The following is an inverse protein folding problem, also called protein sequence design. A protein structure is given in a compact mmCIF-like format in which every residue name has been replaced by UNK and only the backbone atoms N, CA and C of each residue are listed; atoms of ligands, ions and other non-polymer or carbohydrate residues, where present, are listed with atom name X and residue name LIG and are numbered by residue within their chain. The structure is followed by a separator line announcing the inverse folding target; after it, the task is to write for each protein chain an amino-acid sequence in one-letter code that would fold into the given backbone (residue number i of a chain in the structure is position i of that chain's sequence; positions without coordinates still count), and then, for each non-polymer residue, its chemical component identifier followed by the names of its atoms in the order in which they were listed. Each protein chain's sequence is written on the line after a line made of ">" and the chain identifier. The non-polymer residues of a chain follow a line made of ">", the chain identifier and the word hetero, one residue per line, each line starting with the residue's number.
data_IF_900274723445
#
_entry.id   IF_900274723445
#
_cell.length_a   1.000
_cell.length_b   1.000
_cell.length_c   1.000
_cell.angle_alpha   90.00
_cell.angle_beta   90.00
_cell.angle_gamma   90.00
#
_symmetry.space_group_name_H-M   'P 1'
#
loop_
_entity.id
_entity.type
_entity.pdbx_description
1 polymer ?
#
# COMPACT_ATOMS: atom_id res chain seq x y z
N UNK A 1 -19.06 -13.75 16.17
CA UNK A 1 -18.58 -12.60 15.37
C UNK A 1 -18.16 -12.33 14.56
N UNK A 2 -18.41 -11.14 13.81
CA UNK A 2 -17.77 -11.05 12.22
C UNK A 2 -16.50 -9.52 13.02
N UNK A 3 -15.33 -9.94 12.87
CA UNK A 3 -14.69 -9.05 13.02
C UNK A 3 -14.62 -7.71 11.89
N UNK A 4 -15.02 -6.31 12.40
CA UNK A 4 -14.91 -4.97 11.43
C UNK A 4 -13.83 -5.12 10.95
N UNK A 5 -13.47 -4.88 9.67
CA UNK A 5 -12.74 -4.76 8.23
C UNK A 5 -11.85 -3.54 9.68
N UNK A 6 -10.34 -4.20 8.76
CA UNK A 6 -9.53 -3.07 9.20
C UNK A 6 -9.14 -1.36 9.31
N UNK A 7 -10.24 -1.01 8.40
CA UNK A 7 -10.04 0.69 8.27
C UNK A 7 -11.16 1.05 9.00
N UNK A 8 -12.26 0.26 9.48
CA UNK A 8 -13.55 0.78 9.58
C UNK A 8 -13.13 0.74 11.37
N UNK A 9 -12.44 1.77 11.49
CA UNK A 9 -11.89 2.55 13.07
C UNK A 9 -13.19 3.61 13.97
N UNK A 10 -14.15 3.55 12.98
CA UNK A 10 -15.06 4.72 13.58
C UNK A 10 -15.71 4.67 14.80
N UNK A 11 -15.72 5.39 15.97
CA UNK A 11 -16.11 5.38 17.06
C UNK A 11 -14.99 4.22 18.03
N UNK A 12 -13.70 3.70 17.58
CA UNK A 12 -13.68 2.98 18.61
C UNK A 12 -12.62 3.98 19.27
N UNK A 13 -12.91 3.36 20.81
CA UNK A 13 -11.77 4.24 21.67
C UNK A 13 -10.33 4.07 21.27
N UNK A 14 -10.12 5.51 21.82
CA UNK A 14 -8.92 6.04 21.46
C UNK A 14 -8.80 7.18 22.27
N UNK A 15 -7.52 7.27 23.01
CA UNK A 15 -7.40 8.49 24.06
C UNK A 15 -6.10 9.48 23.56
N UNK A 16 -5.62 8.73 22.93
CA UNK A 16 -4.20 8.93 22.13
C UNK A 16 -4.23 10.33 21.45
N UNK A 17 -3.22 11.19 21.82
CA UNK A 17 -3.15 12.50 21.18
C UNK A 17 -3.16 11.95 20.01
N UNK A 18 -3.56 12.71 18.93
CA UNK A 18 -3.38 12.98 17.39
C UNK A 18 -2.03 13.89 16.93
N UNK A 19 -1.27 13.33 16.53
CA UNK A 19 -0.02 13.94 16.04
C UNK A 19 -0.10 14.85 14.53
N UNK A 20 -0.01 15.87 14.84
CA UNK A 20 -0.59 16.83 13.77
C UNK A 20 0.65 17.46 13.45
N UNK A 21 2.03 16.95 13.19
CA UNK A 21 3.41 16.71 12.72
C UNK A 21 3.36 17.20 11.60
N UNK A 22 3.80 17.81 10.61
CA UNK A 22 3.88 17.67 9.19
C UNK A 22 4.51 16.93 8.71
N UNK A 23 4.59 15.98 8.15
CA UNK A 23 5.33 14.87 6.89
C UNK A 23 5.61 15.34 5.90
N UNK A 24 7.12 15.84 5.63
CA UNK A 24 7.82 15.84 4.78
C UNK A 24 8.10 14.30 3.84
N UNK A 25 7.18 14.39 2.68
CA UNK A 25 7.12 13.53 1.70
C UNK A 25 8.69 13.11 1.37
N UNK A 26 9.58 11.93 1.65
CA UNK A 26 10.38 11.25 1.00
C UNK A 26 10.26 11.68 -0.14
N UNK A 27 11.59 11.01 -1.22
CA UNK A 27 11.40 10.80 -2.70
C UNK A 27 10.92 9.66 -3.16
N UNK A 28 10.90 8.35 -1.91
CA UNK A 28 9.79 6.94 -2.43
C UNK A 28 8.83 7.34 -2.57
N UNK A 29 8.32 8.35 -1.56
CA UNK A 29 6.76 8.19 -1.48
C UNK A 29 6.21 9.31 -2.11
N UNK A 30 7.09 10.28 -3.00
CA UNK A 30 6.41 11.15 -4.62
C UNK A 30 6.56 9.53 -5.41
N UNK A 31 7.40 8.94 -5.33
CA UNK A 31 7.31 7.46 -6.46
C UNK A 31 6.32 7.45 -6.61
N UNK A 32 6.20 6.71 -5.31
CA UNK A 32 4.63 5.54 -4.52
C UNK A 32 3.58 6.71 -5.12
N UNK A 33 3.35 7.58 -5.09
CA UNK A 33 2.33 8.40 -5.29
C UNK A 33 2.08 8.55 -6.65
N UNK A 34 2.85 9.00 -7.50
CA UNK A 34 3.74 8.92 -8.88
C UNK A 34 2.59 7.52 -9.84
N UNK A 35 3.10 6.70 -9.18
CA UNK A 35 3.29 5.20 -9.70
C UNK A 35 1.56 5.54 -9.70
N UNK A 36 0.75 5.04 -8.75
CA UNK A 36 -0.32 5.11 -8.46
C UNK A 36 -1.14 6.21 -9.38
N UNK A 37 -0.65 7.23 -9.53
CA UNK A 37 -1.50 7.94 -11.01
C UNK A 37 -1.20 7.27 -12.60
N UNK A 38 0.11 7.08 -12.26
CA UNK A 38 0.58 5.90 -13.42
C UNK A 38 -0.97 5.16 -14.27
N UNK A 39 -0.48 4.05 -12.92
CA UNK A 39 -1.86 2.86 -13.46
C UNK A 39 -3.31 3.25 -13.33
N UNK A 40 -3.58 4.32 -13.02
CA UNK A 40 -4.92 4.99 -12.78
C UNK A 40 -5.22 5.64 -13.97
N UNK A 41 -4.63 5.97 -14.75
CA UNK A 41 -4.52 6.72 -15.64
C UNK A 41 -4.41 5.67 -17.07
N UNK A 42 -3.45 4.86 -17.06
CA UNK A 42 -3.19 3.39 -17.78
C UNK A 42 -4.56 3.02 -17.52
N UNK A 43 -5.39 2.91 -16.45
CA UNK A 43 -7.00 1.93 -15.84
C UNK A 43 -6.58 0.78 -15.76
N UNK A 44 -5.16 0.58 -15.39
CA UNK A 44 -4.81 -1.09 -14.70
C UNK A 44 -5.63 -0.94 -13.15
N UNK A 45 -6.11 0.25 -12.38
CA UNK A 45 -6.66 0.23 -11.28
C UNK A 45 -7.60 1.41 -11.00
N UNK A 46 -8.44 1.40 -9.97
CA UNK A 46 -9.58 2.41 -9.72
C UNK A 46 -9.46 2.95 -8.44
N UNK A 47 -9.72 3.61 -7.81
CA UNK A 47 -9.54 3.78 -6.45
C UNK A 47 -10.10 3.01 -5.55
N UNK A 48 -11.46 2.48 -6.32
CA UNK A 48 -12.01 1.91 -5.35
C UNK A 48 -11.37 0.42 -5.18
N UNK A 49 -10.66 -0.29 -6.45
CA UNK A 49 -9.95 -1.49 -6.52
C UNK A 49 -7.99 -1.29 -5.31
N UNK A 50 -8.12 0.25 -5.07
CA UNK A 50 -6.46 0.72 -4.62
C UNK A 50 -7.15 0.33 -2.94
N UNK A 51 -8.56 1.11 -2.68
CA UNK A 51 -9.28 0.72 -1.32
C UNK A 51 -9.46 -0.83 -1.06
N UNK A 52 -10.11 -1.42 -1.59
CA UNK A 52 -10.33 -2.70 -1.64
C UNK A 52 -8.98 -3.59 -1.20
N UNK A 53 -8.16 -3.24 -2.04
CA UNK A 53 -7.09 -4.27 -1.56
C UNK A 53 -5.99 -3.92 -0.12
N UNK A 54 -6.17 -2.57 0.05
CA UNK A 54 -5.31 -2.08 0.91
C UNK A 54 -6.52 -2.37 2.87
N UNK A 55 -7.55 -2.60 2.36
CA UNK A 55 -8.64 -3.07 3.45
C UNK A 55 -8.79 -4.37 3.55
N UNK A 56 -8.38 -5.34 2.52
CA UNK A 56 -8.30 -6.87 2.54
C UNK A 56 -6.56 -7.22 3.45
N UNK A 57 -6.03 -6.21 3.25
CA UNK A 57 -4.48 -6.52 4.47
C UNK A 57 -5.07 -7.26 6.22
N UNK A 58 -4.07 -7.99 6.31
CA UNK A 58 -4.79 -8.49 8.07
C UNK A 58 -4.11 -7.11 8.73
N UNK A 59 -4.90 -7.24 10.01
CA UNK A 59 -4.78 -6.43 10.95
C UNK A 59 -3.58 -6.00 11.36
N UNK A 60 -2.80 -6.93 11.78
CA UNK A 60 -1.13 -7.03 11.72
C UNK A 60 -0.18 -5.86 10.66
N UNK A 61 -0.38 -6.34 9.57
CA UNK A 61 0.04 -5.67 8.60
C UNK A 61 -0.29 -4.62 8.31
N UNK A 62 -1.60 -4.21 8.66
CA UNK A 62 -2.21 -3.04 7.95
C UNK A 62 -1.67 -2.07 9.19
N UNK A 63 -1.67 -2.21 10.87
CA UNK A 63 -1.18 -1.13 11.39
C UNK A 63 0.14 -1.42 11.09
N UNK A 64 1.10 -2.13 10.98
CA UNK A 64 2.75 -2.18 10.87
C UNK A 64 2.97 -1.27 9.68
N UNK A 65 2.19 -1.15 8.80
CA UNK A 65 2.94 -0.24 7.70
C UNK A 65 2.22 1.26 7.46
N UNK A 66 3.42 2.09 6.68
CA UNK A 66 2.79 3.41 7.14
C UNK A 66 2.36 3.08 6.00
N UNK A 67 1.82 4.41 5.53
CA UNK A 67 0.80 5.68 4.45
C UNK A 67 1.07 4.84 3.12
N UNK A 68 1.88 4.84 2.54
CA UNK A 68 2.36 5.30 1.38
C UNK A 68 3.18 3.50 1.19
N UNK A 69 3.49 2.78 2.02
CA UNK A 69 4.02 1.27 2.21
C UNK A 69 2.74 0.70 1.78
N UNK A 70 1.50 0.69 2.27
CA UNK A 70 0.42 0.44 1.96
C UNK A 70 -0.61 0.35 0.93
N UNK A 71 -0.57 1.72 0.00
CA UNK A 71 -0.40 1.88 -1.59
C UNK A 71 0.68 0.63 -2.12
N UNK A 72 1.85 1.12 -1.69
CA UNK A 72 2.88 0.37 -2.33
C UNK A 72 2.19 -1.65 -2.37
N UNK A 73 1.83 -1.86 -1.17
CA UNK A 73 1.70 -3.43 -1.29
C UNK A 73 0.21 -3.71 -1.72
N UNK A 74 -0.59 -2.42 -1.94
CA UNK A 74 -2.01 -2.91 -2.68
C UNK A 74 -1.81 -2.85 -4.11
N UNK A 75 -0.64 -1.73 -4.42
CA UNK A 75 -0.59 -1.68 -6.30
C UNK A 75 0.13 -3.23 -6.37
N UNK A 76 1.02 -3.51 -5.76
CA UNK A 76 1.47 -4.55 -5.66
C UNK A 76 0.54 -6.39 -6.26
N UNK A 77 -0.30 -6.23 -5.22
CA UNK A 77 -1.65 -6.97 -5.19
C UNK A 77 -2.10 -6.91 -6.23
N UNK A 78 -3.11 -5.95 -6.45
CA UNK A 78 -3.42 -5.82 -7.96
C UNK A 78 -2.82 -5.45 -8.34
N UNK A 79 -1.82 -5.87 -9.75
CA UNK A 79 -1.03 -6.18 -10.76
C UNK A 79 -0.67 -7.41 -10.60
N UNK A 80 -0.37 -8.31 -9.48
CA UNK A 80 -0.50 -9.87 -9.85
C UNK A 80 -1.79 -9.91 -9.94
N UNK A 81 -2.77 -9.97 -9.18
CA UNK A 81 -4.35 -10.19 -9.10
C UNK A 81 -4.69 -10.26 -10.79
N UNK A 82 -4.43 -9.02 -12.03
CA UNK A 82 -4.64 -8.79 -12.94
C UNK A 82 -3.63 -9.62 -13.84
N UNK A 83 -2.78 -10.15 -12.92
CA UNK A 83 -1.70 -10.77 -14.31
C UNK A 83 -0.61 -9.91 -15.04
N UNK A 84 -1.07 -8.83 -14.63
CA UNK A 84 0.28 -7.70 -15.41
C UNK A 84 1.45 -8.27 -14.36
N UNK A 85 1.87 -8.86 -13.72
CA UNK A 85 3.19 -9.24 -13.33
C UNK A 85 3.10 -10.31 -12.14
N UNK A 86 3.80 -11.46 -11.77
CA UNK A 86 3.94 -12.19 -10.99
C UNK A 86 4.87 -11.91 -9.94
N UNK A 87 4.41 -12.55 -8.56
CA UNK A 87 5.77 -12.04 -7.47
C UNK A 87 6.84 -12.39 -7.49
N UNK A 88 6.96 -13.53 -8.05
CA UNK A 88 8.43 -13.82 -8.85
C UNK A 88 9.23 -13.08 -9.01
N UNK A 89 8.46 -12.25 -10.23
CA UNK A 89 9.28 -11.43 -11.36
C UNK A 89 9.69 -9.96 -10.59
N UNK A 90 9.23 -9.96 -9.09
CA UNK A 90 8.88 -8.61 -8.26
C UNK A 90 9.90 -9.01 -7.51
N UNK A 91 9.54 -10.19 -6.74
CA UNK A 91 11.16 -10.27 -5.81
C UNK A 91 12.70 -10.94 -6.58
N UNK A 92 12.35 -10.88 -7.88
CA UNK A 92 13.81 -11.31 -8.67
C UNK A 92 14.21 -9.73 -8.52
N UNK A 93 13.63 -8.77 -9.03
CA UNK A 93 13.59 -7.40 -9.41
C UNK A 93 14.45 -6.61 -8.13
N UNK A 94 13.47 -7.17 -6.92
CA UNK A 94 14.13 -6.65 -5.40
C UNK A 94 15.02 -7.20 -5.46
N UNK A 95 15.77 -8.46 -4.97
CA UNK A 95 16.27 -9.31 -4.82
C UNK A 95 17.66 -8.86 -6.04
N UNK A 96 17.71 -8.62 -7.33
CA UNK A 96 18.82 -8.00 -8.15
C UNK A 96 19.07 -5.85 -7.74
N UNK A 97 18.41 -5.70 -7.33
CA UNK A 97 18.02 -3.90 -6.87
C UNK A 97 19.11 -3.94 -5.52
N UNK A 98 18.96 -5.02 -4.67
CA UNK A 98 19.62 -4.99 -3.17
C UNK A 98 21.09 -5.73 -3.98
N UNK A 99 21.43 -6.49 -4.60
CA UNK A 99 22.56 -6.14 -5.23
C UNK A 99 23.72 -5.27 -5.89
N UNK A 100 23.07 -4.59 -6.58
CA UNK A 100 23.43 -3.43 -7.09
C UNK A 100 23.81 -2.31 -6.07
N UNK A 101 23.29 -2.57 -4.92
CA UNK A 101 23.55 -1.35 -3.83
C UNK A 101 24.64 -1.73 -2.69
N UNK A 102 24.82 -3.20 -2.92
CA UNK A 102 26.07 -3.78 -1.93
C UNK A 102 27.39 -3.54 -3.07
#
# INVERSE_FOLDING_TARGET
>A
MIMPKVHDRGGWPNDDPVDHSEHEMEEWERQVDALNGVLGDKGLKNTDQLRRAIESLDLATYESLAYYEKWTAAMEMLLVEQGVMTTAEIDAKVTALKQEQS
#
